data_IF_122776665626
#
_entry.id   IF_122776665626
#
_cell.length_a   1.000
_cell.length_b   1.000
_cell.length_c   1.000
_cell.angle_alpha   90.00
_cell.angle_beta   90.00
_cell.angle_gamma   90.00
#
_symmetry.space_group_name_H-M   'P 1'
#
loop_
_entity.id
_entity.type
_entity.pdbx_description
1 polymer ?
#
# COMPACT_ATOMS: atom_id res chain seq x y z
N UNK A 1 23.72 -11.53 -5.96
CA UNK A 1 22.11 -11.86 -6.62
C UNK A 1 21.88 -13.32 -6.71
N UNK A 2 21.33 -14.10 -6.30
CA UNK A 2 21.44 -15.61 -6.63
C UNK A 2 20.82 -15.70 -8.09
N UNK A 3 20.73 -16.65 -8.86
CA UNK A 3 19.96 -16.75 -9.95
C UNK A 3 18.37 -17.27 -9.71
N UNK A 4 18.45 -17.65 -8.78
CA UNK A 4 16.85 -18.03 -8.80
C UNK A 4 16.23 -16.77 -8.32
N UNK A 5 16.71 -15.66 -7.38
CA UNK A 5 16.31 -14.67 -7.11
C UNK A 5 16.21 -13.66 -8.19
N UNK A 6 16.85 -13.50 -8.98
CA UNK A 6 16.94 -12.91 -10.19
C UNK A 6 15.85 -13.06 -11.35
N UNK A 7 15.70 -14.28 -10.93
CA UNK A 7 14.05 -14.80 -11.92
C UNK A 7 12.68 -14.40 -11.27
N UNK A 8 12.60 -14.16 -10.05
CA UNK A 8 12.00 -13.33 -9.01
C UNK A 8 11.49 -12.25 -8.99
N UNK A 9 12.87 -11.71 -9.20
CA UNK A 9 12.67 -9.96 -9.46
C UNK A 9 11.75 -9.54 -10.70
N UNK A 10 12.86 -10.67 -11.82
CA UNK A 10 12.33 -10.33 -13.19
C UNK A 10 10.56 -10.65 -13.37
N UNK A 11 10.57 -12.17 -12.87
CA UNK A 11 8.44 -12.46 -12.79
C UNK A 11 7.60 -11.11 -12.04
N UNK A 12 8.01 -10.91 -11.22
CA UNK A 12 7.59 -9.82 -10.16
C UNK A 12 7.09 -8.11 -11.15
N UNK A 13 8.31 -8.10 -11.67
CA UNK A 13 8.24 -6.63 -12.06
C UNK A 13 7.72 -6.92 -13.93
N UNK A 14 7.83 -8.24 -14.18
CA UNK A 14 6.97 -8.53 -15.42
C UNK A 14 5.15 -8.26 -14.93
N UNK A 15 5.45 -8.69 -14.34
CA UNK A 15 3.30 -8.82 -13.49
C UNK A 15 3.01 -7.29 -13.37
N UNK A 16 3.84 -6.64 -12.54
CA UNK A 16 3.16 -5.04 -12.29
C UNK A 16 3.41 -4.56 -13.61
N UNK A 17 4.46 -4.60 -14.36
CA UNK A 17 4.39 -3.88 -15.88
C UNK A 17 2.60 -4.10 -16.93
N UNK A 18 2.76 -5.86 -16.93
CA UNK A 18 1.82 -5.96 -17.40
C UNK A 18 0.07 -5.64 -16.78
N UNK A 19 -0.06 -5.51 -15.29
CA UNK A 19 -1.12 -4.78 -14.42
C UNK A 19 -1.12 -3.05 -14.97
N UNK A 20 0.37 -2.02 -15.28
CA UNK A 20 0.33 -1.16 -15.66
C UNK A 20 -0.16 -0.97 -16.98
N UNK A 21 0.28 -2.07 -18.08
CA UNK A 21 0.09 -1.78 -19.08
C UNK A 21 -1.24 -1.92 -19.52
N UNK A 22 -1.89 -3.08 -18.83
CA UNK A 22 -3.48 -3.29 -19.13
C UNK A 22 -4.49 -1.98 -18.32
N UNK A 23 -3.81 -0.98 -17.75
CA UNK A 23 -4.68 0.02 -17.07
C UNK A 23 -4.58 1.36 -18.59
N UNK A 24 -3.67 1.23 -18.69
CA UNK A 24 -3.11 2.45 -19.85
C UNK A 24 -3.73 2.04 -20.72
N UNK A 25 -3.81 0.65 -21.50
CA UNK A 25 -4.57 0.36 -22.40
C UNK A 25 -6.13 0.53 -22.75
N UNK A 26 -6.34 0.12 -21.31
CA UNK A 26 -8.06 0.07 -20.55
C UNK A 26 -8.83 1.61 -21.21
N UNK A 27 -7.87 2.23 -20.05
CA UNK A 27 -8.66 3.92 -20.46
C UNK A 27 -7.53 4.77 -21.26
N UNK A 28 -6.96 4.50 -22.05
CA UNK A 28 -5.86 5.16 -22.43
C UNK A 28 -4.78 5.70 -21.50
N UNK A 29 -3.53 6.64 -22.67
CA UNK A 29 -2.42 7.12 -21.52
C UNK A 29 -2.96 8.31 -20.85
N UNK A 30 -3.49 9.28 -21.48
CA UNK A 30 -3.77 10.65 -21.05
C UNK A 30 -4.91 10.22 -20.32
N UNK A 31 -5.96 9.83 -20.19
CA UNK A 31 -6.89 9.65 -19.13
C UNK A 31 -6.40 8.90 -17.87
N UNK A 32 -5.74 8.17 -18.19
CA UNK A 32 -4.84 6.72 -17.44
C UNK A 32 -4.15 7.86 -16.07
N UNK A 33 -3.24 8.52 -16.44
CA UNK A 33 -2.29 9.66 -15.93
C UNK A 33 -3.19 10.83 -15.13
N UNK A 34 -4.18 11.68 -15.76
CA UNK A 34 -4.96 12.64 -15.21
C UNK A 34 -5.56 11.79 -13.71
N UNK A 35 -6.36 10.26 -13.91
CA UNK A 35 -7.14 9.61 -13.14
C UNK A 35 -6.00 9.31 -12.13
N UNK A 36 -4.40 9.24 -11.94
CA UNK A 36 -3.50 8.77 -10.68
C UNK A 36 -2.73 10.08 -10.30
N UNK A 37 -2.75 11.12 -11.33
CA UNK A 37 -2.72 12.14 -10.61
C UNK A 37 -4.06 12.76 -8.97
N UNK A 38 -5.47 12.53 -9.82
CA UNK A 38 -6.50 12.90 -9.07
C UNK A 38 -6.47 11.82 -7.69
N UNK A 39 -5.98 9.91 -8.02
CA UNK A 39 -6.15 9.24 -7.00
C UNK A 39 -4.67 10.01 -5.57
N UNK A 40 -3.85 10.24 -6.27
CA UNK A 40 -2.95 11.30 -5.49
C UNK A 40 -3.46 11.74 -4.10
N UNK A 41 -4.18 12.55 -4.67
CA UNK A 41 -5.23 13.71 -4.11
C UNK A 41 -6.52 13.31 -3.47
N UNK A 42 -6.94 12.22 -3.64
CA UNK A 42 -7.84 11.95 -3.14
C UNK A 42 -8.30 11.42 -1.59
N UNK A 43 -8.71 11.63 -0.84
CA UNK A 43 -9.09 11.14 0.48
C UNK A 43 -9.63 9.63 0.42
N UNK A 44 -9.09 8.44 0.96
CA UNK A 44 -8.75 7.02 0.75
C UNK A 44 -9.95 6.28 2.35
N UNK A 45 -9.96 6.91 2.55
CA UNK A 45 -10.83 6.21 3.82
C UNK A 45 -11.69 5.19 3.28
N UNK A 46 -11.51 3.59 3.82
CA UNK A 46 -12.59 2.44 3.71
C UNK A 46 -13.82 2.69 3.72
N UNK A 47 -14.84 2.22 3.19
CA UNK A 47 -14.14 1.26 1.74
C UNK A 47 -14.05 2.55 0.19
N UNK A 48 -12.85 2.92 -0.25
CA UNK A 48 -12.78 4.14 -1.17
C UNK A 48 -12.49 3.10 -2.46
N UNK A 49 -13.11 2.66 -3.28
CA UNK A 49 -12.77 2.28 -4.97
C UNK A 49 -12.37 2.91 -5.35
N UNK A 50 -11.00 2.62 -6.18
CA UNK A 50 -9.86 3.65 -7.12
C UNK A 50 -10.59 3.58 -8.57
N UNK A 51 -11.31 2.45 -9.06
CA UNK A 51 -11.61 2.11 -10.08
C UNK A 51 -12.95 2.87 -10.41
N UNK A 52 -13.68 3.73 -9.70
CA UNK A 52 -14.98 4.82 -9.86
C UNK A 52 -13.89 6.07 -10.44
N UNK A 53 -12.74 6.21 -10.09
CA UNK A 53 -12.06 7.17 -10.97
C UNK A 53 -11.77 6.71 -12.41
N UNK A 54 -11.38 5.88 -12.49
CA UNK A 54 -10.97 4.92 -13.77
C UNK A 54 -10.56 3.62 -13.64
N UNK A 55 -10.49 2.32 -14.34
CA UNK A 55 -10.51 1.76 -14.19
C UNK A 55 -8.50 1.49 -14.47
N UNK A 56 -8.16 2.26 -15.18
CA UNK A 56 -6.96 1.96 -16.05
C UNK A 56 -5.77 2.86 -15.07
N UNK A 57 -6.35 4.05 -14.61
CA UNK A 57 -5.87 4.56 -13.31
C UNK A 57 -5.81 4.09 -12.41
N UNK A 58 -6.68 3.19 -11.27
CA UNK A 58 -6.25 2.18 -10.35
C UNK A 58 -5.43 0.99 -10.74
N UNK A 59 -5.54 0.72 -11.69
CA UNK A 59 -4.36 -0.42 -12.16
C UNK A 59 -2.89 0.06 -12.33
N UNK A 60 -3.21 1.39 -12.63
CA UNK A 60 -1.40 1.87 -13.13
C UNK A 60 -1.11 2.47 -11.36
N UNK A 61 -1.87 3.22 -10.71
CA UNK A 61 -1.71 3.12 -9.23
C UNK A 61 -1.33 1.70 -8.35
N UNK A 62 -2.30 1.15 -8.33
CA UNK A 62 -1.72 -0.49 -8.12
C UNK A 62 -0.23 -0.91 -7.98
N UNK A 63 0.22 -0.84 -9.36
CA UNK A 63 1.28 -1.54 -10.00
C UNK A 63 2.18 -0.33 -9.57
N UNK A 64 1.90 1.07 -9.51
CA UNK A 64 3.23 2.03 -9.06
C UNK A 64 3.19 1.85 -7.38
N UNK A 65 2.38 1.67 -6.72
CA UNK A 65 2.54 0.95 -4.73
C UNK A 65 3.24 -0.39 -4.98
N UNK A 66 2.63 -0.95 -5.54
CA UNK A 66 3.49 -2.58 -5.37
C UNK A 66 5.15 -2.10 -6.13
N UNK A 67 5.60 -1.55 -6.98
CA UNK A 67 6.66 -1.12 -7.37
C UNK A 67 7.88 -0.49 -6.42
N UNK A 68 6.91 0.12 -5.56
CA UNK A 68 7.64 0.93 -4.53
C UNK A 68 8.24 -0.15 -3.47
N UNK A 69 7.51 -1.43 -3.26
CA UNK A 69 7.57 -2.54 -2.61
C UNK A 69 8.99 -2.69 -2.65
N UNK A 70 8.60 -3.56 -4.43
CA UNK A 70 9.91 -3.95 -4.79
C UNK A 70 10.66 -3.46 -4.98
N UNK A 71 11.30 -2.08 -5.15
CA UNK A 71 11.84 -1.26 -4.97
C UNK A 71 12.88 -1.48 -3.60
N UNK A 72 11.84 -1.08 -2.83
CA UNK A 72 12.76 -1.24 -1.47
C UNK A 72 12.90 -2.70 -0.72
N UNK A 73 12.20 -3.39 -1.42
CA UNK A 73 13.17 -4.90 -0.85
C UNK A 73 14.60 -4.97 -1.53
N UNK A 74 14.18 -4.70 -2.89
CA UNK A 74 15.79 -4.30 -3.71
C UNK A 74 16.71 -3.75 -2.87
N UNK A 75 16.85 -2.08 -2.26
CA UNK A 75 17.76 -1.52 -1.83
C UNK A 75 17.64 -2.13 -0.53
N UNK A 76 16.66 -2.66 0.01
CA UNK A 76 17.14 -2.98 1.42
C UNK A 76 17.70 -4.41 1.96
N UNK A 77 18.34 -4.80 0.85
CA UNK A 77 19.37 -6.27 0.86
C UNK A 77 18.42 -7.39 1.31
N UNK A 78 17.07 -7.02 1.37
CA UNK A 78 15.75 -8.41 1.71
C UNK A 78 16.43 -9.34 0.89
N UNK A 79 15.88 -10.29 0.92
CA UNK A 79 15.83 -11.80 0.12
C UNK A 79 14.55 -11.27 -0.85
N UNK A 80 14.00 -11.89 -1.95
CA UNK A 80 13.11 -11.82 -2.39
C UNK A 80 12.39 -12.84 -2.44
N UNK A 81 11.61 -13.02 -0.91
CA UNK A 81 11.12 -14.35 -1.11
C UNK A 81 9.18 -14.75 -0.74
N UNK A 82 8.65 -15.64 -0.64
CA UNK A 82 7.43 -15.74 -0.50
C UNK A 82 6.48 -14.43 0.36
N UNK A 83 7.47 -14.27 1.73
CA UNK A 83 6.83 -13.05 2.31
C UNK A 83 6.63 -11.72 1.67
N UNK A 84 7.89 -11.79 1.37
CA UNK A 84 8.19 -10.11 0.59
C UNK A 84 6.96 -9.86 -0.99
N UNK A 85 7.20 -11.25 -1.57
CA UNK A 85 6.23 -11.79 -2.77
C UNK A 85 4.53 -11.15 -2.45
N UNK A 86 4.39 -11.78 -1.41
CA UNK A 86 2.78 -11.43 -0.76
C UNK A 86 2.57 -9.88 -0.47
N UNK A 87 3.43 -10.02 0.51
CA UNK A 87 3.93 -8.42 0.83
C UNK A 87 3.33 -7.13 -0.35
N UNK A 88 4.27 -7.87 -1.45
CA UNK A 88 3.80 -6.42 -2.82
C UNK A 88 2.73 -6.95 -3.05
N UNK A 89 2.47 -8.02 -3.56
CA UNK A 89 1.07 -8.09 -4.27
C UNK A 89 0.11 -7.65 -3.37
N UNK A 90 0.17 -7.48 -1.89
CA UNK A 90 -1.03 -7.46 -1.26
C UNK A 90 -0.70 -5.91 -1.12
N UNK A 91 0.37 -5.14 -1.44
CA UNK A 91 0.40 -3.87 -1.80
C UNK A 91 -0.51 -3.38 -3.09
N UNK A 92 -0.45 -4.14 -4.56
CA UNK A 92 -0.75 -3.80 -5.37
C UNK A 92 -2.40 -4.35 -5.05
N UNK A 93 -2.94 -5.15 -4.30
CA UNK A 93 -4.75 -5.31 -4.02
C UNK A 93 -4.93 -3.68 -3.75
N UNK A 94 -4.52 -3.54 -2.24
CA UNK A 94 -5.12 -2.58 -1.86
C UNK A 94 -4.64 -0.95 -2.36
N UNK A 95 -3.76 -1.11 -3.62
CA UNK A 95 -3.74 0.05 -4.59
C UNK A 95 -5.14 0.14 -5.30
N UNK A 96 -5.57 -0.67 -5.31
CA UNK A 96 -6.73 -0.62 -5.73
C UNK A 96 -8.30 0.02 -4.91
N UNK A 97 -7.55 -0.18 -3.52
CA UNK A 97 -8.83 0.48 -2.48
C UNK A 97 -8.23 1.63 -1.35
N UNK A 98 -7.65 2.46 -1.83
CA UNK A 98 -7.06 3.78 -0.68
C UNK A 98 -5.29 4.00 -0.98
N UNK A 99 -4.40 2.93 -1.40
CA UNK A 99 -3.20 2.85 -1.08
C UNK A 99 -2.71 3.99 -2.31
N UNK A 100 -2.26 4.83 -2.22
CA UNK A 100 -1.28 5.78 -3.16
C UNK A 100 0.22 5.62 -3.16
N UNK A 101 1.33 6.03 -3.74
CA UNK A 101 2.91 6.53 -3.83
C UNK A 101 2.64 7.65 -2.21
N UNK A 102 1.79 8.21 -2.58
CA UNK A 102 1.61 9.68 -1.34
C UNK A 102 1.85 9.25 -0.16
N UNK A 103 0.87 8.50 -0.26
CA UNK A 103 0.56 7.52 1.53
C UNK A 103 1.30 6.51 2.25
N UNK A 104 1.99 5.99 1.15
CA UNK A 104 2.37 5.01 1.57
C UNK A 104 4.00 5.55 1.89
N UNK A 105 4.66 5.98 1.31
CA UNK A 105 6.17 6.88 1.38
C UNK A 105 5.92 7.68 2.78
N UNK A 106 5.43 8.00 4.03
CA UNK A 106 5.45 8.88 5.21
C UNK A 106 5.74 7.65 5.49
N UNK A 107 4.90 6.44 5.73
CA UNK A 107 5.18 5.39 6.85
C UNK A 107 6.03 4.85 6.70
N UNK A 108 6.75 4.60 5.68
CA UNK A 108 7.96 3.69 4.96
C UNK A 108 9.02 4.17 5.81
N UNK A 109 8.85 5.80 5.23
CA UNK A 109 9.89 6.41 5.81
C UNK A 109 10.00 6.77 7.89
N UNK A 110 8.56 6.56 8.27
CA UNK A 110 8.91 6.47 9.99
C UNK A 110 9.05 4.97 10.50
N UNK A 111 9.26 4.10 9.54
CA UNK A 111 9.30 2.59 9.97
C UNK A 111 10.90 2.42 9.71
N UNK A 112 11.49 3.29 8.92
CA UNK A 112 13.00 3.35 8.40
C UNK A 112 14.02 4.44 9.59
N UNK A 113 13.13 5.15 10.07
CA UNK A 113 13.20 6.13 11.28
C UNK A 113 13.63 5.27 12.51
N UNK A 114 12.63 4.60 12.69
CA UNK A 114 12.62 3.37 13.82
C UNK A 114 13.39 2.28 13.58
N UNK A 115 13.77 1.96 12.58
CA UNK A 115 15.02 0.90 12.37
C UNK A 115 16.11 1.56 12.54
N UNK A 116 16.47 3.18 11.84
CA UNK A 116 17.90 3.56 12.31
C UNK A 116 18.16 3.93 13.94
N UNK A 117 17.00 4.27 14.39
CA UNK A 117 17.00 5.11 16.01
C UNK A 117 17.12 3.37 16.92
N UNK A 118 16.37 2.64 16.58
CA UNK A 118 17.11 1.26 17.24
C UNK A 118 18.01 0.42 16.70
N UNK A 119 18.82 1.14 15.94
CA UNK A 119 20.50 0.74 15.36
C UNK A 119 20.42 -0.65 14.80
N UNK A 120 18.86 -0.88 13.99
CA UNK A 120 18.64 -1.75 13.05
C UNK A 120 18.76 -1.87 11.71
N UNK A 121 19.39 -2.94 11.33
CA UNK A 121 19.44 -3.03 9.40
C UNK A 121 17.65 -2.45 8.84
N UNK A 122 18.06 -1.81 7.77
CA UNK A 122 16.60 -1.27 7.45
C UNK A 122 15.64 -2.72 6.53
N UNK A 123 17.09 -3.95 6.35
CA UNK A 123 16.20 -4.81 5.78
C UNK A 123 15.03 -5.91 6.89
N UNK A 124 15.92 -5.65 8.32
CA UNK A 124 14.96 -5.88 9.28
C UNK A 124 13.24 -5.59 9.71
N UNK A 125 13.42 -4.33 9.02
CA UNK A 125 11.70 -4.17 9.26
C UNK A 125 11.66 -3.75 8.07
N UNK A 126 11.58 -4.42 6.48
CA UNK A 126 11.64 -4.01 5.51
C UNK A 126 9.75 -4.54 5.63
N UNK A 127 9.12 -5.74 5.98
CA UNK A 127 8.05 -6.62 6.02
C UNK A 127 7.05 -5.58 6.94
N UNK A 128 7.43 -4.80 7.87
CA UNK A 128 7.07 -4.38 8.61
C UNK A 128 6.74 -2.52 8.01
N UNK A 129 7.85 -2.10 7.12
CA UNK A 129 7.36 -1.05 5.95
C UNK A 129 6.63 -1.67 5.15
N UNK A 130 6.31 -2.66 4.49
CA UNK A 130 5.52 -2.85 3.37
C UNK A 130 4.54 -3.51 3.66
N UNK A 131 3.78 -3.93 4.58
CA UNK A 131 2.45 -4.21 5.46
C UNK A 131 2.37 -2.98 5.97
N UNK A 132 3.12 -1.79 6.85
CA UNK A 132 2.71 -1.15 7.54
C UNK A 132 2.16 0.60 6.84
N UNK A 133 2.22 0.28 4.89
CA UNK A 133 1.37 0.83 4.15
C UNK A 133 0.01 0.83 4.38
N UNK A 134 -0.62 -0.01 5.16
CA UNK A 134 -2.34 -0.54 5.62
C UNK A 134 -2.49 0.72 6.53
N UNK A 135 -1.56 1.71 6.80
CA UNK A 135 -2.10 3.27 7.11
C UNK A 135 -2.17 4.24 6.63
N UNK A 136 -1.67 3.92 4.72
CA UNK A 136 -1.81 5.00 4.30
C UNK A 136 -2.78 5.71 4.61
N UNK A 137 -4.05 5.31 4.53
CA UNK A 137 -5.62 5.87 4.30
C UNK A 137 -5.90 6.97 5.58
N UNK A 138 -4.49 7.07 6.68
CA UNK A 138 -4.82 7.73 7.91
C UNK A 138 -3.66 9.09 7.42
N UNK A 139 -2.89 8.95 6.51
CA UNK A 139 -2.06 10.19 6.09
C UNK A 139 -3.27 10.63 5.14
N UNK A 140 -3.64 10.25 3.82
CA UNK A 140 -4.36 11.12 3.05
C UNK A 140 -5.97 11.78 3.56
N UNK A 141 -6.63 11.28 4.08
CA UNK A 141 -7.66 11.72 5.33
C UNK A 141 -6.82 13.10 5.91
N UNK A 142 -5.92 13.09 6.77
CA UNK A 142 -5.33 14.16 6.97
C UNK A 142 -5.38 15.50 6.43
N UNK A 143 -4.73 14.62 4.86
CA UNK A 143 -4.21 15.66 4.16
C UNK A 143 -5.54 16.63 3.95
N UNK A 144 -6.25 15.69 2.95
CA UNK A 144 -7.29 15.95 1.90
C UNK A 144 -8.96 16.13 2.53
N UNK A 145 -8.90 15.56 3.68
CA UNK A 145 -10.52 15.40 4.49
C UNK A 145 -10.65 15.90 5.95
N UNK A 146 -9.63 16.27 6.34
CA UNK A 146 -9.83 17.34 7.68
C UNK A 146 -10.35 18.88 7.67
N UNK A 147 -11.09 19.48 6.58
CA UNK A 147 -11.03 20.28 5.83
C UNK A 147 -10.16 21.33 6.57
N UNK A 148 -9.01 21.82 6.77
CA UNK A 148 -7.65 22.74 7.13
C UNK A 148 -7.06 22.67 5.45
N UNK A 149 -6.74 24.11 5.74
CA UNK A 149 -6.03 24.99 4.65
C UNK A 149 -4.90 23.89 4.30
N UNK A 150 -4.74 23.75 2.86
CA UNK A 150 -3.61 22.95 2.53
C UNK A 150 -2.16 22.85 3.07
N UNK A 151 -1.69 24.15 2.90
CA UNK A 151 -0.52 24.53 3.81
C UNK A 151 -0.14 23.90 4.98
N UNK A 152 -1.47 23.64 6.07
CA UNK A 152 -1.17 22.95 7.08
C UNK A 152 -1.70 21.25 7.05
N UNK A 153 -2.66 21.06 6.32
CA UNK A 153 -3.14 19.61 6.06
C UNK A 153 -1.87 18.90 5.23
N UNK A 154 -1.07 18.90 4.50
CA UNK A 154 -0.11 18.38 3.67
C UNK A 154 0.90 18.00 4.78
N UNK A 155 1.62 18.97 5.44
CA UNK A 155 2.82 18.73 6.33
C UNK A 155 2.11 17.43 7.65
N UNK A 156 1.15 18.30 7.90
CA UNK A 156 0.18 17.36 9.09
C UNK A 156 0.28 15.91 8.70
N UNK A 157 -0.11 15.33 7.48
CA UNK A 157 -0.55 13.93 6.91
C UNK A 157 0.61 13.18 6.70
N UNK A 158 1.85 14.15 6.69
CA UNK A 158 3.59 13.31 6.38
C UNK A 158 3.42 13.42 7.28
N UNK A 159 3.86 13.91 8.67
CA UNK A 159 4.47 14.16 10.06
C UNK A 159 3.63 13.11 10.55
N UNK A 160 2.07 12.95 10.71
CA UNK A 160 1.27 11.72 11.15
C UNK A 160 1.82 10.10 10.73
N UNK A 161 1.84 10.19 8.88
CA UNK A 161 2.22 9.29 8.53
C UNK A 161 3.66 8.97 9.37
N UNK A 162 4.66 9.50 8.56
CA UNK A 162 5.90 9.32 9.78
C UNK A 162 5.82 8.50 11.31
N UNK A 163 4.91 9.58 11.91
CA UNK A 163 4.86 9.23 13.66
C UNK A 163 3.86 7.45 13.39
N UNK A 164 3.38 7.68 12.79
CA UNK A 164 2.56 6.28 13.16
C UNK A 164 3.57 5.30 12.16
N UNK A 165 4.06 5.01 11.02
CA UNK A 165 5.33 4.33 11.16
C UNK A 165 6.00 4.45 12.13
N UNK A 166 6.87 5.26 12.67
CA UNK A 166 7.94 5.14 13.65
C UNK A 166 6.93 4.65 15.14
N UNK A 167 5.96 4.39 15.45
CA UNK A 167 5.56 3.35 16.64
C UNK A 167 5.36 2.34 15.82
N UNK A 168 4.90 1.83 14.71
CA UNK A 168 4.67 0.50 14.34
C UNK A 168 5.68 -0.38 14.87
N UNK A 169 6.73 -0.32 14.66
CA UNK A 169 7.94 -1.93 14.73
C UNK A 169 7.41 -2.10 16.52
N UNK A 170 7.63 -0.96 17.14
CA UNK A 170 7.31 -1.30 18.67
C UNK A 170 5.90 -2.05 19.23
N UNK A 171 4.94 -1.38 18.13
CA UNK A 171 3.32 -1.58 18.42
C UNK A 171 3.61 -3.29 18.05
N UNK A 172 4.37 -3.35 17.16
CA UNK A 172 3.91 -5.23 16.46
C UNK A 172 4.88 -5.92 17.11
N UNK A 173 5.49 -5.86 17.98
CA UNK A 173 6.25 -6.09 18.73
C UNK A 173 5.26 -6.71 20.21
N UNK A 174 5.24 -5.68 20.48
CA UNK A 174 4.08 -6.03 21.36
C UNK A 174 2.72 -7.13 21.26
N UNK A 175 1.90 -6.65 20.13
CA UNK A 175 1.45 -7.50 19.55
C UNK A 175 1.30 -9.35 19.29
N UNK A 176 2.50 -8.86 18.64
CA UNK A 176 3.37 -10.10 18.80
C UNK A 176 3.35 -11.46 20.01
N UNK A 177 3.74 -10.77 21.06
CA UNK A 177 3.33 -11.31 22.26
C UNK A 177 2.19 -11.65 22.75
N UNK A 178 0.90 -10.46 22.51
CA UNK A 178 0.38 -10.13 23.14
C UNK A 178 -1.39 -11.94 21.85
N UNK A 179 -0.30 -12.08 20.81
CA UNK A 179 -1.33 -13.32 20.20
C UNK A 179 -0.40 -14.27 20.11
N UNK A 180 0.67 -14.42 20.69
CA UNK A 180 1.64 -15.17 20.60
C UNK A 180 1.86 -16.49 19.32
N UNK A 181 2.17 -15.21 18.24
CA UNK A 181 2.40 -15.91 16.85
C UNK A 181 1.27 -16.74 16.62
N UNK A 182 -0.18 -16.92 16.93
CA UNK A 182 -1.39 -17.58 16.09
C UNK A 182 -1.61 -16.26 15.15
N UNK A 183 -1.73 -15.11 15.25
CA UNK A 183 -1.60 -14.13 14.51
C UNK A 183 -0.52 -14.17 13.09
N UNK A 184 -0.82 -14.95 11.72
CA UNK A 184 0.46 -14.55 10.91
C UNK A 184 0.66 -13.25 10.56
N UNK A 185 -0.59 -12.61 10.15
CA UNK A 185 -0.58 -10.99 9.95
C UNK A 185 -0.44 -10.44 10.98
N UNK A 186 0.69 -10.62 11.87
CA UNK A 186 1.02 -9.42 12.54
C UNK A 186 0.72 -8.07 12.60
N UNK A 187 1.37 -7.64 11.88
CA UNK A 187 2.27 -6.26 11.11
C UNK A 187 0.14 -5.59 10.73
N UNK A 188 -0.41 -6.58 9.80
CA UNK A 188 -1.58 -5.78 9.48
C UNK A 188 -2.11 -5.36 10.44
N UNK A 189 -2.73 -6.18 11.55
CA UNK A 189 -3.67 -6.21 12.99
C UNK A 189 -2.86 -5.29 13.60
N UNK A 190 -1.37 -5.22 13.55
CA UNK A 190 -0.89 -3.44 14.04
C UNK A 190 -1.51 -2.54 13.65
N UNK A 191 -1.69 -2.75 12.11
CA UNK A 191 -1.89 -1.23 11.32
C UNK A 191 -3.20 -1.27 11.85
N UNK A 192 -4.37 -2.21 12.43
CA UNK A 192 -6.05 -2.27 12.52
C UNK A 192 -5.84 -1.45 13.96
N UNK A 193 -4.80 -1.81 14.85
CA UNK A 193 -5.08 -1.37 16.42
C UNK A 193 -4.53 0.13 16.05
N UNK A 194 -3.26 0.42 15.79
CA UNK A 194 -3.08 1.94 15.62
C UNK A 194 -3.86 2.62 14.51
N UNK A 195 -4.75 2.21 13.65
CA UNK A 195 -5.44 2.81 13.27
C UNK A 195 -6.90 3.09 13.55
N UNK A 196 -7.38 2.24 14.61
CA UNK A 196 -8.39 2.50 15.48
C UNK A 196 -8.38 3.35 16.48
N UNK A 197 -7.03 3.84 16.97
CA UNK A 197 -6.38 4.39 18.13
C UNK A 197 -6.68 6.00 17.55
N UNK A 198 -6.16 6.17 16.42
CA UNK A 198 -6.40 7.30 15.34
C UNK A 198 -7.94 8.01 15.07
N UNK A 199 -8.08 6.80 15.16
CA UNK A 199 -9.71 7.28 14.42
C UNK A 199 -10.33 7.39 15.64
N UNK A 200 -10.00 6.95 16.82
CA UNK A 200 -11.17 6.92 17.79
C UNK A 200 -10.41 8.19 18.48
N UNK A 201 -9.20 9.07 18.51
CA UNK A 201 -8.92 10.55 18.82
C UNK A 201 -9.37 11.39 17.80
N UNK A 202 -9.33 10.83 16.55
CA UNK A 202 -10.46 12.03 15.64
C UNK A 202 -11.63 12.02 16.33
N UNK A 203 -12.33 11.37 16.33
CA UNK A 203 -13.96 11.26 16.66
C UNK A 203 -14.19 11.74 18.03
N UNK A 204 -12.88 11.63 19.20
CA UNK A 204 -13.29 12.76 20.28
C UNK A 204 -12.76 13.88 20.05
N UNK A 205 -12.04 14.30 18.65
CA UNK A 205 -12.18 15.95 18.68
C UNK A 205 -12.89 15.98 17.47
N UNK A 206 -14.16 15.57 17.43
CA UNK A 206 -15.43 15.86 16.75
C UNK A 206 -14.61 16.04 14.83
N UNK A 207 -13.49 15.58 14.40
CA UNK A 207 -12.68 16.01 13.15
C UNK A 207 -12.89 14.43 12.39
N UNK A 208 -14.13 13.74 12.43
CA UNK A 208 -13.73 12.36 11.92
C UNK A 208 -15.57 12.92 11.34
N UNK A 209 -15.15 12.50 10.16
CA UNK A 209 -16.35 12.76 9.06
C UNK A 209 -17.34 11.01 8.87
N UNK A 210 -18.19 10.89 8.76
CA UNK A 210 -19.24 9.94 8.72
C UNK A 210 -18.72 8.79 7.06
N UNK A 211 -18.98 7.83 7.86
CA UNK A 211 -18.48 7.05 6.94
C UNK A 211 -19.15 6.85 5.36
N UNK A 212 -18.47 7.03 4.19
CA UNK A 212 -19.13 6.80 2.91
C UNK A 212 -18.39 5.42 2.12
N UNK A 213 -19.15 4.44 1.64
CA UNK A 213 -18.73 3.29 1.27
C UNK A 213 -18.85 3.67 -0.38
N UNK A 214 -17.72 3.82 -0.81
CA UNK A 214 -17.35 3.63 -2.58
C UNK A 214 -17.52 2.48 -3.20
N UNK A 215 -17.85 2.01 -4.20
CA UNK A 215 -17.92 0.91 -4.48
C UNK A 215 -18.27 1.25 -5.99
N UNK A 216 -17.40 0.38 -6.77
CA UNK A 216 -17.96 0.09 -8.35
C UNK A 216 -18.76 -1.18 -8.36
N UNK A 217 -20.07 -0.49 -9.03
CA UNK A 217 -20.87 -2.03 -9.50
C UNK A 217 -20.88 -2.43 -10.77
N UNK A 218 -20.21 -1.55 -11.89
CA UNK A 218 -19.82 -1.94 -12.74
C UNK A 218 -18.38 -2.80 -13.17
N UNK A 219 -18.78 -4.11 -13.31
CA UNK A 219 -17.39 -4.57 -13.39
C UNK A 219 -17.06 -4.53 -15.00
N UNK A 220 -15.74 -3.75 -15.27
CA UNK A 220 -14.97 -3.88 -16.57
C UNK A 220 -14.30 -4.99 -16.90
N UNK A 221 -14.39 -5.59 -18.48
CA UNK A 221 -13.67 -7.01 -18.69
C UNK A 221 -12.66 -6.67 -18.88
N UNK A 222 -11.80 -5.89 -18.30
CA UNK A 222 -10.28 -5.85 -18.15
C UNK A 222 -10.28 -6.25 -16.84
N UNK A 223 -10.60 -5.90 -15.74
CA UNK A 223 -10.66 -6.34 -14.09
C UNK A 223 -11.09 -7.68 -14.00
N UNK A 224 -12.09 -8.04 -14.92
CA UNK A 224 -12.49 -9.69 -14.65
C UNK A 224 -11.36 -10.78 -15.27
N UNK A 225 -11.08 -10.30 -16.55
CA UNK A 225 -9.87 -11.33 -17.47
C UNK A 225 -8.73 -11.04 -16.66
N UNK A 226 -7.75 -9.79 -16.43
CA UNK A 226 -6.97 -10.36 -15.79
C UNK A 226 -6.29 -10.66 -14.81
N UNK A 227 -6.84 -10.75 -13.47
CA UNK A 227 -6.65 -11.67 -12.79
C UNK A 227 -6.26 -13.20 -13.05
N UNK A 228 -7.52 -13.72 -13.25
CA UNK A 228 -7.36 -15.35 -14.16
C UNK A 228 -6.09 -15.54 -15.39
N UNK A 229 -5.94 -14.43 -16.23
CA UNK A 229 -4.83 -14.36 -17.25
C UNK A 229 -3.79 -14.46 -16.17
N UNK A 230 -2.86 -13.40 -15.22
CA UNK A 230 -2.16 -13.51 -14.54
C UNK A 230 -1.67 -14.77 -13.38
N UNK A 231 -2.75 -15.34 -13.37
CA UNK A 231 -3.19 -16.70 -12.18
C UNK A 231 -2.61 -17.66 -13.09
N UNK A 232 -2.89 -17.83 -14.76
CA UNK A 232 -2.40 -18.89 -15.16
C UNK A 232 -0.79 -19.20 -16.27
N UNK A 233 -0.72 -17.49 -16.02
CA UNK A 233 0.44 -17.40 -17.01
C UNK A 233 1.39 -17.73 -15.83
N UNK A 234 1.34 -17.10 -14.22
CA UNK A 234 2.14 -17.67 -12.99
C UNK A 234 2.16 -19.31 -12.96
N UNK A 235 0.84 -19.73 -13.55
CA UNK A 235 1.16 -21.55 -12.79
C UNK A 235 1.84 -21.91 -14.33
N UNK A 236 1.56 -21.48 -15.51
CA UNK A 236 2.40 -22.10 -16.13
C UNK A 236 4.06 -21.93 -16.40
N UNK A 237 4.22 -20.65 -15.87
CA UNK A 237 6.15 -19.86 -15.60
C UNK A 237 6.50 -21.22 -14.06
N UNK A 238 5.47 -21.56 -13.43
CA UNK A 238 6.15 -22.48 -12.43
C UNK A 238 6.35 -24.35 -13.16
N UNK A 239 5.95 -24.48 -13.79
CA UNK A 239 5.90 -25.64 -14.80
C UNK A 239 6.93 -25.74 -15.27
N UNK A 240 7.30 -24.61 -15.99
CA UNK A 240 8.61 -24.77 -16.95
C UNK A 240 9.85 -24.70 -16.23
#
# INVERSE_FOLDING_TARGET
MERTERNLYILVASVLFAIGAAGIITDGPIETIKGLITLQTTGARLIQDFTMVGVGAALLNAALVAAIGLVLVFFSSVSLSGPTIAAIFTMAGFGLFGKTPLNCLPIIGGVWLAAFIAHKNLGSYSLIALFGTALGPLVTYLMFELNLPLAASIPLGLLTGVAAGFILPAVAGSMLQLHQGYNLYNVGFTCGFIGLFFSSLLKGASSMAPLEIVWNIQPHPTLILLIPILCAGLILAALL
#
